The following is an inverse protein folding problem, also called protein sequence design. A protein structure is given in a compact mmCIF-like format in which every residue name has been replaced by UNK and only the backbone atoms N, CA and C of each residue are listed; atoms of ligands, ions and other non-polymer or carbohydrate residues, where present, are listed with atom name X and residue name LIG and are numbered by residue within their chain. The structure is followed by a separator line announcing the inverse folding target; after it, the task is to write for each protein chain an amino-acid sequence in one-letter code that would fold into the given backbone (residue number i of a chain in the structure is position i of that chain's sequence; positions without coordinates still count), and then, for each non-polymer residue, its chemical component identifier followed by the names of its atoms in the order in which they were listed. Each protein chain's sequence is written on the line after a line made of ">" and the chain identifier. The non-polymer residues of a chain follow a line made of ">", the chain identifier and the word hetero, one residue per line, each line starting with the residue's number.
data_IF_671226981008
#
_entry.id   IF_671226981008
#
_cell.length_a   1.000
_cell.length_b   1.000
_cell.length_c   1.000
_cell.angle_alpha   90.00
_cell.angle_beta   90.00
_cell.angle_gamma   90.00
#
_symmetry.space_group_name_H-M   'P 1'
#
loop_
_entity.id
_entity.type
_entity.pdbx_description
1 polymer ?
#
# COMPACT_ATOMS: atom_id res chain seq x y z
N UNK A 1 -16.61 -12.24 -9.29
CA UNK A 1 -16.63 -11.23 -9.60
C UNK A 1 -15.87 -10.37 -8.40
N UNK A 2 -15.60 -9.67 -8.49
CA UNK A 2 -15.42 -8.61 -6.93
C UNK A 2 -14.99 -6.94 -7.65
N UNK A 3 -15.43 -6.07 -6.53
CA UNK A 3 -15.40 -4.97 -7.05
C UNK A 3 -14.22 -3.90 -5.80
N UNK A 4 -13.32 -2.69 -6.76
CA UNK A 4 -12.58 -2.62 -5.20
C UNK A 4 -12.14 -0.97 -5.44
N UNK A 5 -11.77 -0.29 -4.76
CA UNK A 5 -11.98 0.95 -4.28
C UNK A 5 -10.50 1.45 -4.34
N UNK A 6 -10.26 2.21 -4.86
CA UNK A 6 -9.12 3.52 -4.57
C UNK A 6 -8.83 5.04 -3.90
N UNK A 7 -8.29 5.91 -3.76
CA UNK A 7 -8.77 7.07 -2.78
C UNK A 7 -10.05 7.30 -4.04
N UNK A 8 -9.73 7.87 -5.21
CA UNK A 8 -10.51 8.69 -6.14
C UNK A 8 -10.83 7.35 -7.75
N UNK A 9 -10.58 6.18 -7.53
CA UNK A 9 -10.93 5.32 -8.43
C UNK A 9 -11.39 4.11 -7.80
N UNK A 10 -11.86 3.67 -8.86
CA UNK A 10 -12.67 2.21 -8.94
C UNK A 10 -12.02 0.90 -10.24
N UNK A 11 -12.31 -0.13 -9.44
CA UNK A 11 -11.94 -1.38 -10.68
C UNK A 11 -13.02 -2.57 -10.40
N UNK A 12 -13.10 -3.49 -10.95
CA UNK A 12 -14.00 -4.77 -10.68
C UNK A 12 -13.23 -5.59 -11.94
N UNK A 13 -13.16 -6.88 -11.56
CA UNK A 13 -12.90 -7.93 -12.00
C UNK A 13 -13.76 -8.60 -12.09
N UNK A 14 -14.17 -9.35 -13.78
CA UNK A 14 -15.33 -9.80 -13.99
C UNK A 14 -14.55 -11.69 -13.50
N UNK A 15 -15.77 -12.67 -13.79
CA UNK A 15 -14.80 -13.90 -13.61
C UNK A 15 -14.62 -14.82 -15.08
N UNK A 16 -14.62 -13.80 -15.80
CA UNK A 16 -13.95 -14.17 -17.29
C UNK A 16 -12.65 -13.55 -17.39
N UNK A 17 -11.90 -12.54 -16.05
CA UNK A 17 -10.89 -12.41 -15.96
C UNK A 17 -10.43 -10.85 -16.38
N UNK A 18 -11.69 -10.04 -17.00
CA UNK A 18 -11.91 -8.94 -17.57
C UNK A 18 -11.38 -8.07 -16.41
N UNK A 19 -10.35 -6.96 -16.65
CA UNK A 19 -10.80 -5.74 -15.51
C UNK A 19 -11.18 -4.50 -15.96
N UNK A 20 -12.27 -3.77 -15.34
CA UNK A 20 -12.13 -2.33 -15.69
C UNK A 20 -12.14 -1.57 -14.48
N UNK A 21 -11.99 -0.35 -14.77
CA UNK A 21 -11.46 0.72 -14.13
C UNK A 21 -12.42 1.82 -14.55
N UNK A 22 -12.04 2.62 -13.40
CA UNK A 22 -13.49 3.84 -13.76
C UNK A 22 -12.86 5.01 -12.29
N UNK A 23 -12.83 6.66 -12.43
CA UNK A 23 -12.43 7.45 -11.73
C UNK A 23 -11.50 8.19 -12.45
N UNK A 24 -10.94 8.81 -11.45
CA UNK A 24 -9.76 9.75 -11.62
C UNK A 24 -8.26 9.01 -12.06
N UNK A 25 -8.09 9.64 -13.05
CA UNK A 25 -6.34 8.81 -13.40
C UNK A 25 -5.34 9.53 -13.09
N UNK A 26 -5.06 10.69 -12.12
CA UNK A 26 -4.45 11.60 -11.80
C UNK A 26 -2.74 11.20 -11.56
N UNK A 27 -2.91 9.97 -11.89
CA UNK A 27 -1.59 9.09 -11.28
C UNK A 27 -1.34 8.07 -12.32
N UNK A 28 -1.91 7.70 -13.39
CA UNK A 28 -2.06 6.56 -14.28
C UNK A 28 -2.61 5.61 -13.77
N UNK A 29 -3.44 5.24 -12.95
CA UNK A 29 -4.26 4.30 -11.93
C UNK A 29 -5.25 3.83 -13.01
N UNK A 30 -5.40 4.09 -14.30
CA UNK A 30 -6.63 3.52 -15.06
C UNK A 30 -5.97 3.00 -16.27
N UNK A 31 -4.62 3.09 -16.53
CA UNK A 31 -4.22 2.59 -17.24
C UNK A 31 -4.52 3.34 -18.98
N UNK A 32 -5.24 4.75 -19.14
CA UNK A 32 -5.29 5.09 -20.29
C UNK A 32 -4.73 6.63 -20.33
N UNK A 33 -4.70 7.02 -21.27
CA UNK A 33 -4.18 8.48 -21.43
C UNK A 33 -4.95 9.78 -20.50
N UNK A 34 -6.55 8.97 -20.60
CA UNK A 34 -7.75 10.22 -20.14
C UNK A 34 -7.37 10.56 -19.31
N UNK A 35 -7.19 11.76 -18.16
CA UNK A 35 -7.37 12.34 -17.26
C UNK A 35 -8.48 12.14 -16.09
N UNK A 36 -9.60 11.37 -16.61
CA UNK A 36 -11.15 10.81 -16.09
C UNK A 36 -11.57 9.44 -16.83
N UNK A 37 -12.26 9.01 -16.30
CA UNK A 37 -13.24 7.85 -16.70
C UNK A 37 -14.19 7.81 -16.04
N UNK A 38 -15.66 8.47 -16.58
CA UNK A 38 -16.96 8.80 -15.79
C UNK A 38 -17.70 7.40 -15.88
N UNK A 39 -17.70 6.36 -16.89
CA UNK A 39 -17.71 4.80 -16.79
C UNK A 39 -16.75 3.93 -16.73
N UNK A 40 -17.43 2.74 -16.33
CA UNK A 40 -16.12 1.40 -15.97
C UNK A 40 -15.64 0.95 -17.56
N UNK A 41 -14.45 1.40 -18.05
CA UNK A 41 -13.88 1.07 -19.15
C UNK A 41 -12.90 -0.04 -18.96
N UNK A 42 -12.67 -1.32 -19.76
CA UNK A 42 -12.11 -2.58 -19.83
C UNK A 42 -10.97 -2.08 -20.41
N UNK A 43 -9.70 -2.26 -19.51
CA UNK A 43 -8.61 -2.61 -19.81
C UNK A 43 -7.56 -3.96 -20.67
N UNK A 44 -7.22 -3.62 -21.81
CA UNK A 44 -6.69 -4.21 -22.53
C UNK A 44 -6.25 -6.06 -22.67
N UNK A 45 -6.75 -6.67 -22.57
CA UNK A 45 -5.93 -7.70 -22.51
C UNK A 45 -4.39 -7.85 -22.48
N UNK A 46 -4.35 -7.33 -23.98
CA UNK A 46 -2.62 -7.15 -24.44
C UNK A 46 -1.84 -6.76 -22.68
N UNK A 47 -2.16 -5.54 -22.45
CA UNK A 47 -1.60 -5.48 -20.97
C UNK A 47 -0.68 -6.38 -20.26
N UNK A 48 -2.07 -7.31 -19.92
CA UNK A 48 -1.70 -8.34 -19.16
C UNK A 48 -0.54 -9.62 -20.00
N UNK A 49 -0.24 -9.24 -20.93
CA UNK A 49 0.19 -10.27 -21.73
C UNK A 49 -0.86 -11.31 -22.61
N UNK A 50 -2.27 -10.74 -22.66
CA UNK A 50 -3.21 -11.91 -23.01
C UNK A 50 -3.82 -13.18 -22.51
N UNK A 51 -3.03 -12.65 -20.66
CA UNK A 51 -3.96 -13.98 -19.99
C UNK A 51 -4.86 -13.54 -18.97
N UNK A 52 -5.86 -14.53 -18.53
CA UNK A 52 -6.71 -14.25 -17.43
C UNK A 52 -6.55 -13.45 -16.34
N UNK A 53 -6.95 -12.93 -16.29
CA UNK A 53 -6.84 -11.77 -14.93
C UNK A 53 -7.48 -13.13 -13.66
N UNK A 54 -7.05 -13.24 -12.17
CA UNK A 54 -7.32 -13.98 -11.60
C UNK A 54 -7.66 -13.36 -10.22
N UNK A 55 -6.95 -12.01 -9.93
CA UNK A 55 -7.15 -11.15 -8.97
C UNK A 55 -6.37 -9.61 -8.98
N UNK A 56 -7.29 -9.19 -8.60
CA UNK A 56 -6.62 -7.55 -8.69
C UNK A 56 -6.68 -6.88 -7.06
N UNK A 57 -6.09 -6.22 -6.49
CA UNK A 57 -5.84 -5.58 -5.33
C UNK A 57 -5.54 -3.33 -5.62
N UNK A 58 -6.00 -3.08 -4.73
CA UNK A 58 -6.30 -1.44 -4.91
C UNK A 58 -5.62 -0.70 -3.73
N UNK A 59 -4.71 -0.20 -3.76
CA UNK A 59 -4.21 0.98 -2.78
C UNK A 59 -4.81 2.30 -3.08
N UNK A 60 -4.53 3.42 -2.76
CA UNK A 60 -5.01 4.93 -2.89
C UNK A 60 -4.71 4.95 -4.10
N UNK A 61 -3.49 4.61 -5.07
CA UNK A 61 -3.15 6.08 -6.18
C UNK A 61 -2.48 4.11 -7.12
N UNK A 62 -2.22 3.42 -7.09
CA UNK A 62 -1.65 2.28 -7.60
C UNK A 62 -2.81 1.11 -7.64
N UNK A 63 -2.64 -0.02 -8.49
CA UNK A 63 -2.94 -1.29 -8.11
C UNK A 63 -2.29 -2.41 -8.94
N UNK A 64 -2.59 -3.64 -8.46
CA UNK A 64 -1.83 -4.63 -8.74
C UNK A 64 -2.96 -5.78 -8.87
N UNK A 65 -2.27 -6.49 -9.93
CA UNK A 65 -3.15 -7.81 -10.72
C UNK A 65 -2.49 -9.14 -10.46
N UNK A 66 -2.69 -9.65 -10.51
CA UNK A 66 -2.38 -11.72 -10.79
C UNK A 66 -3.22 -12.39 -11.77
N UNK A 67 -2.23 -13.03 -12.87
CA UNK A 67 -2.74 -13.75 -14.06
C UNK A 67 -2.74 -15.28 -13.26
N UNK A 68 -3.43 -15.79 -14.15
CA UNK A 68 -3.85 -17.43 -13.79
C UNK A 68 -2.49 -18.37 -14.04
N UNK A 69 -1.51 -17.62 -14.54
CA UNK A 69 -0.26 -17.84 -14.56
C UNK A 69 0.66 -17.54 -13.65
N UNK A 70 0.22 -16.89 -12.43
CA UNK A 70 0.75 -16.03 -11.19
C UNK A 70 1.48 -15.17 -11.90
N UNK A 71 1.49 -13.96 -12.51
CA UNK A 71 2.21 -13.03 -12.88
C UNK A 71 1.39 -11.92 -12.39
N UNK A 72 2.41 -11.34 -11.66
CA UNK A 72 2.01 -10.19 -11.11
C UNK A 72 2.45 -8.96 -12.22
N UNK A 73 1.18 -8.15 -11.87
CA UNK A 73 1.67 -7.15 -12.64
C UNK A 73 1.00 -5.38 -11.83
N UNK A 74 1.52 -4.46 -12.07
CA UNK A 74 1.83 -3.04 -11.14
C UNK A 74 1.63 -2.21 -11.88
N UNK A 75 0.58 -0.98 -11.17
CA UNK A 75 0.55 0.38 -12.56
C UNK A 75 -0.42 1.34 -11.49
N UNK A 76 0.00 2.72 -11.73
CA UNK A 76 -0.34 3.59 -11.37
C UNK A 76 0.59 4.76 -10.81
N UNK A 77 0.94 5.26 -9.61
CA UNK A 77 1.64 6.13 -8.51
C UNK A 77 2.90 5.50 -8.39
N UNK A 78 3.82 6.10 -8.36
CA UNK A 78 5.30 5.48 -8.44
C UNK A 78 6.47 6.60 -7.85
N UNK A 79 5.85 7.57 -6.74
CA UNK A 79 6.56 8.29 -6.64
C UNK A 79 7.14 7.52 -4.98
N UNK A 80 6.57 6.64 -4.70
CA UNK A 80 6.92 5.97 -3.00
C UNK A 80 7.90 4.37 -3.15
N UNK A 81 7.70 4.04 -4.45
CA UNK A 81 8.21 2.67 -4.69
C UNK A 81 6.93 1.59 -4.94
N UNK A 82 5.66 2.37 -4.94
CA UNK A 82 4.64 1.48 -4.55
C UNK A 82 4.71 0.55 -6.04
N UNK A 83 5.27 0.50 -7.07
CA UNK A 83 4.78 -0.24 -7.95
C UNK A 83 6.26 -1.40 -7.81
N UNK A 84 6.75 -1.44 -6.97
CA UNK A 84 8.19 -2.52 -6.50
C UNK A 84 9.34 -2.38 -8.12
N UNK A 85 9.19 -1.63 -8.63
CA UNK A 85 10.18 -1.41 -9.47
C UNK A 85 11.03 -0.07 -9.64
N UNK A 86 12.15 -0.25 -9.82
CA UNK A 86 12.89 1.03 -10.27
C UNK A 86 12.81 1.03 -11.37
N UNK A 87 11.95 2.86 -11.94
CA UNK A 87 12.12 2.83 -13.12
C UNK A 87 13.38 3.49 -13.46
N UNK A 88 14.31 2.61 -14.57
CA UNK A 88 15.66 2.68 -15.27
C UNK A 88 14.83 4.42 -15.93
N UNK A 89 15.75 5.47 -14.91
CA UNK A 89 15.93 6.82 -15.61
C UNK A 89 16.68 6.55 -16.63
N UNK A 90 17.09 6.98 -18.13
CA UNK A 90 17.72 6.72 -18.94
C UNK A 90 18.71 8.05 -18.96
N UNK A 91 19.17 7.87 -17.96
CA UNK A 91 20.41 8.98 -17.80
C UNK A 91 21.77 8.73 -18.87
N UNK A 92 21.03 9.18 -19.80
CA UNK A 92 21.76 9.12 -20.66
C UNK A 92 21.69 9.98 -22.00
N UNK A 93 20.58 10.94 -22.52
CA UNK A 93 20.45 11.72 -23.18
C UNK A 93 20.36 13.27 -22.96
N UNK A 94 21.11 14.22 -23.20
CA UNK A 94 20.89 15.65 -22.83
C UNK A 94 20.15 15.88 -24.26
N UNK A 95 18.97 16.15 -23.92
CA UNK A 95 17.95 16.35 -24.59
C UNK A 95 18.31 18.19 -24.74
N UNK A 96 18.70 18.54 -25.91
CA UNK A 96 18.76 19.86 -26.21
C UNK A 96 17.02 20.49 -26.01
N UNK A 97 16.78 21.85 -26.08
CA UNK A 97 15.39 22.00 -25.77
C UNK A 97 15.24 22.04 -27.10
N UNK A 98 13.72 21.22 -27.14
CA UNK A 98 12.60 21.17 -28.31
C UNK A 98 11.34 20.77 -27.51
N UNK A 99 10.15 21.62 -27.69
CA UNK A 99 8.87 22.17 -27.35
C UNK A 99 7.77 20.39 -26.99
N UNK A 100 7.50 20.06 -26.29
CA UNK A 100 6.31 19.35 -26.10
C UNK A 100 6.35 17.76 -26.09
N UNK A 101 7.38 16.89 -25.36
CA UNK A 101 7.14 15.46 -25.17
C UNK A 101 6.61 15.52 -23.51
N UNK A 102 5.98 14.80 -23.36
CA UNK A 102 5.46 14.35 -21.93
C UNK A 102 6.81 13.37 -22.12
N UNK A 103 7.15 13.46 -20.68
CA UNK A 103 8.42 12.41 -20.07
C UNK A 103 7.97 10.94 -20.43
N UNK A 104 8.45 10.11 -20.92
CA UNK A 104 8.38 8.65 -21.63
C UNK A 104 8.20 7.98 -20.24
N UNK A 105 8.97 8.53 -19.09
CA UNK A 105 8.58 7.49 -18.09
C UNK A 105 7.22 7.38 -17.60
N UNK A 106 6.40 8.49 -17.79
CA UNK A 106 5.01 8.46 -17.12
C UNK A 106 4.20 8.02 -17.73
N UNK A 107 4.43 7.37 -18.82
CA UNK A 107 3.38 6.73 -19.76
C UNK A 107 3.55 5.24 -18.99
N UNK A 108 4.82 5.09 -18.63
CA UNK A 108 5.71 3.33 -18.50
C UNK A 108 5.13 2.85 -16.86
N UNK A 109 4.47 3.96 -15.85
CA UNK A 109 3.88 3.56 -15.18
C UNK A 109 2.45 3.71 -15.30
N UNK A 110 2.03 4.31 -15.91
CA UNK A 110 0.27 4.51 -16.22
C UNK A 110 -0.15 2.71 -16.73
N UNK A 111 1.18 1.97 -17.85
CA UNK A 111 0.34 0.91 -18.09
C UNK A 111 0.74 -0.25 -17.22
N UNK A 112 -0.09 -1.30 -16.96
CA UNK A 112 0.14 -2.62 -16.14
C UNK A 112 1.50 -3.35 -16.83
N UNK A 113 2.72 -3.48 -15.54
CA UNK A 113 3.75 -3.80 -16.18
C UNK A 113 4.36 -4.70 -15.10
N UNK A 114 4.85 -6.52 -16.16
CA UNK A 114 4.92 -7.64 -14.99
C UNK A 114 6.12 -7.04 -14.12
N UNK A 115 5.92 -7.54 -12.73
CA UNK A 115 6.78 -7.69 -11.40
C UNK A 115 7.38 -9.16 -11.48
N UNK A 116 8.13 -9.60 -11.92
CA UNK A 116 9.01 -11.25 -12.14
C UNK A 116 9.31 -11.34 -10.75
N UNK A 117 9.44 -10.86 -9.76
CA UNK A 117 9.77 -10.97 -8.85
C UNK A 117 8.88 -11.52 -7.84
N UNK A 118 7.71 -11.59 -7.75
CA UNK A 118 6.12 -11.71 -7.33
C UNK A 118 5.45 -12.86 -7.43
N UNK A 119 6.22 -13.06 -8.80
CA UNK A 119 5.23 -14.43 -9.59
C UNK A 119 5.37 -15.83 -8.71
N UNK A 120 3.88 -16.17 -8.72
CA UNK A 120 3.51 -17.14 -7.92
C UNK A 120 3.32 -16.78 -6.44
N UNK A 121 2.89 -15.31 -6.13
CA UNK A 121 2.33 -14.74 -5.14
C UNK A 121 1.53 -15.01 -4.52
N UNK A 122 1.11 -15.71 -3.65
CA UNK A 122 -0.22 -16.81 -2.38
C UNK A 122 -1.11 -15.66 -1.93
N UNK A 123 -0.67 -14.82 -0.96
CA UNK A 123 -1.33 -13.21 -0.87
C UNK A 123 -0.60 -12.37 -1.50
N UNK A 124 -1.57 -11.21 -1.23
CA UNK A 124 -1.27 -10.09 -1.51
C UNK A 124 -2.38 -8.84 -1.21
N UNK A 125 -1.67 -7.87 -0.64
CA UNK A 125 -2.69 -6.80 0.21
C UNK A 125 -2.00 -5.48 -0.41
N UNK A 126 -2.60 -4.37 -0.87
CA UNK A 126 -2.41 -3.14 -1.32
C UNK A 126 -2.85 -2.18 0.04
N UNK A 127 -1.72 -1.10 0.80
CA UNK A 127 -2.40 -0.12 1.62
C UNK A 127 -2.41 1.11 0.78
N UNK A 128 -2.49 2.36 1.24
CA UNK A 128 -2.50 3.59 0.88
C UNK A 128 -0.80 3.57 -0.27
N UNK A 129 -0.47 3.81 0.32
CA UNK A 129 0.76 3.59 -1.07
C UNK A 129 2.12 2.30 -0.47
N UNK A 130 1.54 1.66 0.03
CA UNK A 130 2.41 0.13 0.10
C UNK A 130 2.01 -0.90 0.19
N UNK A 131 2.58 -2.17 -0.09
CA UNK A 131 2.22 -3.28 -0.19
C UNK A 131 2.67 -4.50 0.44
N UNK A 132 2.23 -5.65 0.69
CA UNK A 132 2.64 -6.59 1.19
C UNK A 132 2.14 -7.86 0.28
N UNK A 133 3.49 -9.23 0.50
CA UNK A 133 3.10 -9.93 -0.40
C UNK A 133 3.40 -11.24 0.04
N UNK A 134 3.07 -12.57 0.30
CA UNK A 134 3.58 -13.95 0.43
C UNK A 134 3.74 -14.41 -1.14
N UNK A 135 5.13 -15.02 -1.50
CA UNK A 135 5.96 -16.23 -1.96
C UNK A 135 6.74 -16.61 -1.43
N UNK A 136 6.46 -18.18 -1.78
CA UNK A 136 6.65 -19.22 -1.11
C UNK A 136 6.77 -19.33 0.41
N UNK A 137 6.00 -19.00 1.12
CA UNK A 137 6.01 -18.90 2.29
C UNK A 137 6.58 -17.66 3.09
N UNK A 138 7.19 -17.07 2.47
CA UNK A 138 8.06 -15.64 3.00
C UNK A 138 6.64 -14.12 2.39
N UNK A 139 6.96 -13.59 3.46
CA UNK A 139 6.55 -12.17 3.37
C UNK A 139 7.47 -10.95 2.59
N UNK A 140 7.07 -10.35 1.78
CA UNK A 140 7.65 -9.37 1.35
C UNK A 140 6.83 -7.66 1.00
N UNK A 141 7.53 -7.19 1.78
CA UNK A 141 6.68 -5.53 1.71
C UNK A 141 7.75 -4.61 0.47
N UNK A 142 6.81 -3.56 0.21
CA UNK A 142 7.42 -2.31 -0.49
C UNK A 142 6.46 -1.07 -0.71
N UNK A 143 6.92 -0.25 -1.16
CA UNK A 143 6.56 1.02 -0.86
C UNK A 143 7.01 2.43 -0.48
N UNK A 144 5.92 3.02 0.18
CA UNK A 144 5.49 4.04 1.43
C UNK A 144 6.41 3.58 2.45
N UNK A 145 7.57 4.52 3.59
CA UNK A 145 7.04 3.55 4.30
C UNK A 145 8.30 4.65 5.80
N UNK A 146 7.66 5.79 5.36
CA UNK A 146 7.73 7.06 6.34
C UNK A 146 7.61 6.45 8.01
N UNK A 147 6.62 5.74 8.32
CA UNK A 147 6.44 5.63 9.85
C UNK A 147 6.47 3.86 10.12
N UNK A 148 7.45 3.32 9.17
CA UNK A 148 8.37 1.87 9.48
C UNK A 148 6.96 1.00 9.19
N UNK A 149 5.59 1.29 7.96
CA UNK A 149 4.73 0.08 7.78
C UNK A 149 5.19 -1.40 7.32
N UNK A 150 6.41 -1.00 6.40
CA UNK A 150 6.83 -2.12 5.71
C UNK A 150 7.79 -3.13 6.42
N UNK A 151 8.02 -2.84 7.78
CA UNK A 151 8.48 -3.86 8.73
C UNK A 151 9.86 -4.48 8.61
N UNK A 152 11.02 -3.07 7.92
CA UNK A 152 11.89 -3.42 7.36
C UNK A 152 13.18 -2.80 8.94
N UNK A 153 12.56 -2.32 9.49
CA UNK A 153 13.09 -1.67 10.28
C UNK A 153 14.01 -0.41 10.21
N UNK A 154 13.50 0.29 8.92
CA UNK A 154 13.79 1.60 8.45
C UNK A 154 12.62 2.28 8.26
N UNK A 155 12.73 3.55 7.80
CA UNK A 155 11.35 4.95 7.89
C UNK A 155 11.70 5.49 6.01
N UNK A 156 13.00 3.95 5.34
CA UNK A 156 12.87 4.72 3.70
C UNK A 156 12.02 3.54 3.07
N UNK A 157 11.94 4.46 1.98
CA UNK A 157 10.81 4.07 1.03
C UNK A 157 11.21 2.74 0.25
N UNK A 158 10.76 1.55 0.28
CA UNK A 158 10.82 0.65 -0.51
C UNK A 158 10.98 0.01 -1.48
N UNK A 159 11.51 0.27 -2.61
CA UNK A 159 11.52 0.47 -4.19
C UNK A 159 11.54 -0.83 -4.81
N UNK A 160 11.89 -1.90 -4.00
CA UNK A 160 11.70 -2.97 -4.82
C UNK A 160 11.19 -4.53 -3.65
N UNK A 161 10.83 -4.94 -3.92
CA UNK A 161 9.90 -6.22 -2.90
C UNK A 161 11.00 -6.70 -2.12
N UNK A 162 11.04 -6.90 -0.69
CA UNK A 162 12.05 -7.08 -0.02
C UNK A 162 11.54 -7.94 1.03
N UNK A 163 12.38 -9.17 1.45
CA UNK A 163 11.95 -9.65 2.74
C UNK A 163 11.66 -9.03 4.05
N UNK A 164 10.36 -9.78 4.56
CA UNK A 164 10.10 -9.06 5.73
C UNK A 164 10.85 -9.53 6.94
N UNK A 165 12.32 -9.46 7.33
CA UNK A 165 13.26 -9.99 8.21
C UNK A 165 12.71 -10.76 9.59
N UNK A 166 11.85 -10.22 10.00
CA UNK A 166 11.09 -10.54 11.14
C UNK A 166 10.22 -11.76 11.47
N UNK A 167 9.44 -12.20 10.21
CA UNK A 167 8.67 -13.13 9.38
C UNK A 167 9.06 -14.15 8.89
N UNK A 168 11.00 -14.04 8.64
CA UNK A 168 11.38 -15.17 7.96
C UNK A 168 10.97 -16.77 8.24
N UNK A 169 10.85 -17.03 9.59
CA UNK A 169 10.85 -18.24 10.02
C UNK A 169 9.31 -18.53 10.32
N UNK A 170 8.23 -17.63 9.88
CA UNK A 170 7.01 -18.00 10.27
C UNK A 170 6.29 -18.66 9.11
N UNK A 171 5.39 -19.49 9.03
CA UNK A 171 4.95 -20.54 8.52
C UNK A 171 3.06 -19.95 8.95
N UNK A 172 2.08 -20.02 7.40
CA UNK A 172 0.73 -20.38 7.56
C UNK A 172 0.58 -18.12 7.63
N UNK A 173 1.24 -17.56 6.78
CA UNK A 173 0.99 -16.21 6.88
C UNK A 173 -0.09 -15.83 5.64
N UNK A 174 -1.18 -14.95 6.69
CA UNK A 174 -1.70 -14.08 6.29
C UNK A 174 -1.87 -12.56 6.30
N UNK A 175 -1.45 -11.64 5.08
CA UNK A 175 -1.23 -10.42 5.16
C UNK A 175 -2.35 -9.55 4.79
N UNK A 176 -2.63 -8.22 5.51
CA UNK A 176 -3.03 -7.16 5.31
C UNK A 176 -2.58 -5.81 5.32
N UNK A 177 -2.93 -4.90 4.48
CA UNK A 177 -2.61 -3.65 4.52
C UNK A 177 -3.95 -2.53 5.11
N UNK A 178 -3.78 -2.01 6.08
CA UNK A 178 -4.62 -0.56 6.36
C UNK A 178 -3.88 0.35 5.63
N UNK A 179 -5.00 1.77 5.40
CA UNK A 179 -3.80 3.28 5.16
C UNK A 179 -2.55 3.09 5.43
N UNK A 180 -2.22 3.28 6.54
CA UNK A 180 -0.54 3.55 6.77
C UNK A 180 -0.10 2.00 7.81
N UNK A 181 -1.09 1.03 7.80
CA UNK A 181 -0.14 0.17 8.66
C UNK A 181 -0.01 -1.24 7.92
N UNK A 182 0.47 -1.87 8.66
CA UNK A 182 0.71 -3.82 7.85
C UNK A 182 0.00 -5.10 8.85
N UNK A 183 -0.55 -5.74 8.84
CA UNK A 183 -0.91 -6.89 9.33
C UNK A 183 -0.51 -8.35 8.92
N UNK A 184 0.45 -8.82 9.44
CA UNK A 184 0.78 -10.41 9.72
C UNK A 184 0.07 -11.31 10.66
N UNK A 185 -0.86 -12.20 10.24
CA UNK A 185 -1.14 -13.24 11.20
C UNK A 185 -0.19 -14.66 10.49
N UNK A 186 0.56 -15.29 11.29
CA UNK A 186 1.18 -16.34 11.18
C UNK A 186 1.43 -17.42 12.52
N UNK A 187 1.79 -18.18 12.23
CA UNK A 187 2.26 -19.32 13.09
C UNK A 187 3.96 -19.16 13.28
N UNK A 188 3.95 -19.00 14.57
CA UNK A 188 5.25 -19.53 15.61
C UNK A 188 6.35 -20.36 15.30
N UNK A 189 6.97 -20.66 15.27
CA UNK A 189 7.85 -22.34 15.65
C UNK A 189 7.62 -22.57 17.06
N UNK A 190 7.87 -23.70 16.98
CA UNK A 190 6.88 -24.84 18.34
C UNK A 190 8.28 -24.35 19.18
N UNK A 191 10.02 -23.81 18.71
CA UNK A 191 10.94 -23.72 19.80
C UNK A 191 11.18 -22.31 19.57
N UNK A 192 10.98 -20.91 19.65
CA UNK A 192 11.46 -20.13 19.55
C UNK A 192 12.51 -19.87 20.17
N UNK A 193 13.70 -19.92 19.01
CA UNK A 193 15.37 -19.68 19.25
C UNK A 193 15.39 -18.50 19.52
N UNK A 194 15.66 -18.22 21.11
CA UNK A 194 16.04 -16.52 21.47
C UNK A 194 16.21 -15.58 20.55
N UNK A 195 15.64 -15.12 19.90
CA UNK A 195 15.91 -13.82 18.66
C UNK A 195 15.15 -13.04 19.82
N UNK A 196 15.91 -12.54 20.64
CA UNK A 196 15.52 -11.26 21.27
C UNK A 196 15.77 -9.57 20.53
N UNK A 197 14.53 -9.92 19.83
CA UNK A 197 14.47 -8.23 19.05
C UNK A 197 13.75 -7.38 20.31
N UNK A 198 14.66 -6.39 20.61
CA UNK A 198 13.79 -6.03 21.58
C UNK A 198 12.53 -4.78 21.41
N UNK A 199 12.28 -4.81 20.26
CA UNK A 199 11.28 -3.91 19.31
C UNK A 199 10.17 -4.94 18.72
N UNK A 200 9.88 -6.13 19.17
CA UNK A 200 9.03 -7.07 18.59
C UNK A 200 8.45 -7.52 19.77
N UNK A 201 7.23 -6.80 20.17
CA UNK A 201 5.88 -7.05 20.52
C UNK A 201 5.08 -8.48 20.56
N UNK A 202 5.27 -9.70 21.11
CA UNK A 202 4.35 -10.78 20.76
C UNK A 202 3.27 -10.76 21.69
N UNK A 203 2.08 -10.68 21.14
CA UNK A 203 0.56 -10.50 21.55
C UNK A 203 0.39 -12.22 22.16
N UNK A 204 0.90 -12.54 23.68
CA UNK A 204 0.50 -14.06 23.81
C UNK A 204 -0.46 -14.59 23.96
N UNK A 205 -1.22 -16.06 23.42
CA UNK A 205 -3.09 -16.01 23.46
C UNK A 205 -2.97 -16.59 25.14
N UNK A 206 -2.91 -16.55 26.10
CA UNK A 206 -2.60 -16.86 27.28
C UNK A 206 -2.52 -15.14 28.47
N UNK A 207 -2.61 -14.39 28.11
CA UNK A 207 -2.79 -13.09 28.62
C UNK A 207 -3.93 -13.25 28.77
N UNK A 208 -4.52 -13.65 29.97
CA UNK A 208 -6.24 -13.52 30.79
C UNK A 208 -5.68 -12.52 31.92
N UNK A 209 -6.26 -11.58 31.44
CA UNK A 209 -6.78 -10.27 32.73
C UNK A 209 -6.23 -10.03 33.65
N UNK A 210 -5.62 -8.74 33.38
CA UNK A 210 -5.57 -8.12 35.04
C UNK A 210 -4.09 -6.90 35.14
N UNK A 211 -3.91 -5.95 33.87
CA UNK A 211 -3.33 -4.71 33.94
C UNK A 211 -3.60 -3.62 32.87
N UNK A 212 -4.44 -3.63 32.20
CA UNK A 212 -4.85 -2.59 31.30
C UNK A 212 -5.64 -1.32 31.78
N UNK A 213 -5.96 -1.57 32.87
CA UNK A 213 -6.81 -0.65 33.17
C UNK A 213 -6.31 0.99 33.57
N UNK A 214 -4.78 1.44 34.22
CA UNK A 214 -4.50 2.83 34.67
C UNK A 214 -3.84 3.56 33.59
N UNK A 215 -2.25 2.73 32.97
CA UNK A 215 -2.10 3.69 32.08
C UNK A 215 -2.65 4.49 30.68
N UNK A 216 -3.78 3.06 30.18
CA UNK A 216 -4.66 3.71 29.42
C UNK A 216 -5.71 4.70 29.33
N UNK A 217 -5.97 4.57 30.90
CA UNK A 217 -7.00 5.46 31.46
C UNK A 217 -6.38 7.09 31.71
N UNK A 218 -5.38 6.79 31.99
CA UNK A 218 -4.61 8.24 32.35
C UNK A 218 -3.93 9.49 30.67
N UNK A 219 -3.82 8.67 30.05
CA UNK A 219 -3.54 9.04 28.89
C UNK A 219 -5.10 10.02 28.33
N UNK A 220 -6.08 8.77 28.42
CA UNK A 220 -7.76 9.22 27.79
C UNK A 220 -7.76 10.58 28.69
N UNK A 221 -7.26 10.37 30.32
CA UNK A 221 -8.02 11.69 30.85
C UNK A 221 -6.83 12.52 30.77
N UNK A 222 -5.29 12.84 29.89
CA UNK A 222 -4.73 14.04 29.83
C UNK A 222 -5.19 14.18 28.30
N UNK A 223 -5.63 13.81 27.97
CA UNK A 223 -5.73 14.16 26.34
C UNK A 223 -7.18 15.23 26.26
N UNK A 224 -8.17 15.05 27.37
CA UNK A 224 -9.55 15.48 27.82
C UNK A 224 -9.12 16.53 28.36
N UNK A 225 -8.62 16.76 28.84
CA UNK A 225 -7.93 17.73 29.73
C UNK A 225 -7.35 19.13 28.76
N UNK A 226 -6.30 18.36 27.90
CA UNK A 226 -6.35 19.60 27.09
C UNK A 226 -6.98 20.32 25.85
N UNK A 227 -7.78 18.93 25.92
CA UNK A 227 -9.10 19.85 24.58
C UNK A 227 -10.03 20.89 25.30
N UNK A 228 -10.24 20.71 26.85
CA UNK A 228 -11.32 21.86 27.17
C UNK A 228 -10.21 22.94 27.48
N UNK A 229 -8.66 22.92 27.80
CA UNK A 229 -8.04 24.11 27.68
C UNK A 229 -8.41 24.64 26.79
N UNK A 230 -8.44 24.09 25.30
CA UNK A 230 -8.24 24.86 23.90
C UNK A 230 -9.37 25.24 23.85
N UNK A 231 -10.69 24.65 24.19
CA UNK A 231 -11.67 25.30 23.92
C UNK A 231 -12.27 26.62 25.31
N UNK A 232 -11.69 26.34 26.23
CA UNK A 232 -11.74 27.93 26.85
C UNK A 232 -11.13 29.33 26.61
N UNK A 233 -9.89 28.92 26.25
CA UNK A 233 -8.88 29.92 25.72
C UNK A 233 -9.29 30.73 24.02
N UNK A 234 -10.01 29.66 23.05
CA UNK A 234 -11.06 30.47 22.00
C UNK A 234 -12.55 31.26 22.65
N UNK A 235 -13.00 30.83 23.63
CA UNK A 235 -13.97 31.30 23.93
C UNK A 235 -13.59 33.00 24.22
N UNK A 236 -12.72 32.78 25.32
CA UNK A 236 -12.11 34.31 25.53
C UNK A 236 -11.71 35.56 24.73
N UNK A 237 -11.10 34.76 23.74
CA UNK A 237 -10.77 35.69 22.14
C UNK A 237 -11.47 36.30 21.45
N UNK A 238 -13.00 35.96 21.30
CA UNK A 238 -14.01 36.06 20.80
C UNK A 238 -14.84 37.19 22.12
N UNK A 239 -14.56 37.33 22.93
CA UNK A 239 -15.27 38.62 23.53
C UNK A 239 -14.08 39.47 23.56
N UNK A 240 -13.36 39.76 23.03
CA UNK A 240 -12.00 41.15 23.52
C UNK A 240 -12.64 41.96 22.15
N UNK A 241 -12.78 41.07 20.48
CA UNK A 241 -12.64 41.84 19.27
C UNK A 241 -14.02 42.59 19.01
N UNK A 242 -14.87 42.13 19.94
CA UNK A 242 -16.66 42.93 19.71
C UNK A 242 -17.42 44.12 20.31
N UNK A 243 -16.22 44.97 19.93
CA UNK A 243 -16.74 46.52 20.09
C UNK A 243 -16.00 47.83 19.60
N UNK A 244 -16.47 47.82 18.21
CA UNK A 244 -16.91 49.64 17.28
C UNK A 244 -16.88 48.78 16.67
#
# INVERSE_FOLDING_TARGET
>A
MCVLAGSDHSASLTDAGEVYVWGSNKHGQLATEAAFLPVPQKIEAHCFQNEKVTAVWSGWTHLVAQTETGKVFTWGRADYGQLGRKLETYEGWKLEKQDSFLPCSRLLNNMPSSLHCLTGATEVSCGSEHNLAVIGGVCYSWGWNEHGMCGDGTEANIWAPKPVQALLSSSGLLVGCGAGHSLALCQLPAHPALVQDPKVTYLSPDATEDTESQEAMDKERNWKERQSETSTQSQSDWSRNGGL
#
